data_IF_278510415942
#
_entry.id   IF_278510415942
#
_cell.length_a   1.000
_cell.length_b   1.000
_cell.length_c   1.000
_cell.angle_alpha   90.00
_cell.angle_beta   90.00
_cell.angle_gamma   90.00
#
_symmetry.space_group_name_H-M   'P 1'
#
loop_
_entity.id
_entity.type
_entity.pdbx_description
1 polymer ?
#
# COMPACT_ATOMS: atom_id res chain seq x y z
N UNK A 1 18.96 21.42 2.42
CA UNK A 1 18.56 19.63 2.18
C UNK A 1 18.81 18.81 3.15
N UNK A 2 18.13 17.29 3.86
CA UNK A 2 18.45 16.38 3.81
C UNK A 2 18.98 15.45 2.99
N UNK A 3 20.19 14.29 3.31
CA UNK A 3 20.76 14.10 2.41
C UNK A 3 19.58 12.44 1.42
N UNK A 4 18.80 12.10 2.64
CA UNK A 4 17.25 11.80 1.83
C UNK A 4 16.85 12.25 1.29
N UNK A 5 16.83 13.56 0.78
CA UNK A 5 15.90 14.04 -0.08
C UNK A 5 16.55 14.18 -1.34
N UNK A 6 17.87 15.04 -1.49
CA UNK A 6 18.67 15.02 -2.60
C UNK A 6 19.13 13.49 -3.24
N UNK A 7 18.97 12.64 -2.41
CA UNK A 7 18.66 11.21 -3.06
C UNK A 7 17.68 11.15 -3.96
N UNK A 8 16.53 11.55 -3.20
CA UNK A 8 15.42 11.43 -3.85
C UNK A 8 14.95 11.79 -5.06
N UNK A 9 15.38 12.94 -5.78
CA UNK A 9 15.20 14.19 -6.39
C UNK A 9 15.81 13.46 -7.74
N UNK A 10 16.76 12.89 -7.46
CA UNK A 10 17.97 12.09 -8.66
C UNK A 10 17.19 11.32 -8.92
N UNK A 11 16.57 10.17 -8.12
CA UNK A 11 16.04 9.06 -8.78
C UNK A 11 14.16 8.88 -9.12
N UNK A 12 13.54 10.07 -8.69
CA UNK A 12 12.44 10.48 -9.36
C UNK A 12 13.03 10.76 -11.11
N UNK A 13 14.33 11.46 -11.32
CA UNK A 13 14.55 11.88 -12.79
C UNK A 13 15.64 10.48 -13.29
N UNK A 14 15.71 9.37 -12.95
CA UNK A 14 16.37 8.30 -13.47
C UNK A 14 15.00 7.00 -13.70
N UNK A 15 14.29 7.29 -12.62
CA UNK A 15 13.26 6.05 -12.66
C UNK A 15 11.69 5.90 -13.77
N UNK A 16 11.18 7.07 -14.49
CA UNK A 16 10.48 7.57 -14.97
C UNK A 16 8.80 6.78 -15.07
N UNK A 17 8.77 6.38 -13.93
CA UNK A 17 7.91 6.09 -12.92
C UNK A 17 6.37 7.20 -12.63
N UNK A 18 5.24 7.09 -13.02
CA UNK A 18 4.41 7.81 -12.69
C UNK A 18 4.49 8.14 -11.32
N UNK A 19 3.89 9.86 -10.91
CA UNK A 19 4.27 11.05 -9.91
C UNK A 19 2.96 10.10 -9.07
N UNK A 20 1.84 9.66 -9.02
CA UNK A 20 1.48 8.88 -8.34
C UNK A 20 -0.18 7.97 -9.42
N UNK A 21 -0.89 7.11 -8.75
CA UNK A 21 -1.76 6.41 -8.97
C UNK A 21 -3.24 7.22 -8.77
N UNK A 22 -3.70 7.60 -10.05
CA UNK A 22 -5.21 8.05 -10.02
C UNK A 22 -6.02 7.75 -9.86
N UNK A 23 -6.94 7.78 -9.68
CA UNK A 23 -8.59 7.15 -8.92
C UNK A 23 -9.75 7.87 -9.96
N UNK A 24 -10.80 7.41 -10.28
CA UNK A 24 -11.69 7.84 -10.91
C UNK A 24 -12.57 9.30 -9.44
N UNK A 25 -13.11 10.20 -10.50
CA UNK A 25 -13.85 10.98 -8.83
C UNK A 25 -14.66 10.32 -8.17
N UNK A 26 -15.67 9.03 -8.72
CA UNK A 26 -16.18 8.48 -7.40
C UNK A 26 -15.49 8.10 -6.85
N UNK A 27 -14.52 7.64 -6.39
CA UNK A 27 -13.61 7.15 -5.17
C UNK A 27 -12.96 8.37 -4.72
N UNK A 28 -13.75 9.53 -4.55
CA UNK A 28 -13.01 10.58 -3.56
C UNK A 28 -14.63 10.32 -2.31
N UNK A 29 -13.45 10.69 -1.52
CA UNK A 29 -14.50 10.36 -0.17
C UNK A 29 -13.96 9.43 0.71
N UNK A 30 -14.44 8.83 1.75
CA UNK A 30 -14.17 7.67 3.04
C UNK A 30 -15.21 6.91 2.48
N UNK A 31 -14.73 5.66 2.71
CA UNK A 31 -15.51 4.45 2.65
C UNK A 31 -15.32 2.95 3.72
N UNK A 32 -16.65 2.75 4.21
CA UNK A 32 -16.03 1.55 4.91
C UNK A 32 -16.20 0.06 4.26
N UNK A 33 -14.81 -0.19 4.55
CA UNK A 33 -13.91 -1.66 3.96
C UNK A 33 -14.32 -2.66 4.98
N UNK A 34 -14.38 -3.45 3.92
CA UNK A 34 -14.62 -4.92 4.61
C UNK A 34 -13.29 -5.60 4.01
N UNK A 35 -12.23 -6.05 4.36
CA UNK A 35 -10.77 -6.50 3.66
C UNK A 35 -10.66 -8.15 4.72
N UNK A 36 -10.78 -8.58 3.50
CA UNK A 36 -10.56 -10.33 4.45
C UNK A 36 -9.13 -10.72 3.31
N UNK A 37 -8.38 -11.54 4.25
CA UNK A 37 -7.44 -12.34 4.11
C UNK A 37 -7.83 -13.84 3.68
N UNK A 38 -7.77 -13.85 2.29
CA UNK A 38 -8.23 -15.13 1.83
C UNK A 38 -7.29 -16.71 1.37
N UNK A 39 -5.76 -15.85 1.12
CA UNK A 39 -4.77 -16.77 0.83
C UNK A 39 -3.27 -16.14 1.21
N UNK A 40 -2.61 -16.94 1.88
CA UNK A 40 -1.29 -16.42 2.36
C UNK A 40 -0.29 -17.60 2.06
N UNK A 41 0.94 -17.46 1.62
CA UNK A 41 1.74 -18.37 1.04
C UNK A 41 3.13 -18.10 1.29
N UNK A 42 4.15 -18.59 1.96
CA UNK A 42 4.91 -18.99 2.12
C UNK A 42 5.94 -18.99 1.14
N UNK A 43 7.56 -18.67 1.03
CA UNK A 43 8.41 -19.18 0.00
C UNK A 43 9.71 -18.99 0.57
N UNK A 44 10.67 -19.79 0.95
CA UNK A 44 11.78 -19.50 1.86
C UNK A 44 11.66 -19.21 3.45
N UNK A 45 12.17 -18.72 4.06
CA UNK A 45 12.63 -18.63 5.15
C UNK A 45 12.66 -16.82 5.50
N UNK A 46 12.41 -16.24 4.94
CA UNK A 46 12.12 -15.13 4.92
C UNK A 46 10.29 -14.31 5.65
N UNK A 47 10.46 -13.65 7.02
CA UNK A 47 9.08 -13.15 7.06
C UNK A 47 8.47 -14.67 7.32
N UNK A 48 8.79 -15.32 8.47
CA UNK A 48 8.07 -16.87 8.28
C UNK A 48 7.37 -16.41 9.89
N UNK A 49 7.69 -16.28 11.06
CA UNK A 49 6.82 -15.40 12.23
C UNK A 49 5.31 -14.39 11.83
N UNK A 50 6.16 -13.91 10.75
CA UNK A 50 4.50 -12.64 10.11
C UNK A 50 3.20 -13.72 9.55
N UNK A 51 4.06 -14.61 8.66
CA UNK A 51 3.57 -15.57 7.91
C UNK A 51 2.02 -16.31 8.40
N UNK A 52 3.45 -16.90 9.39
CA UNK A 52 2.83 -17.73 10.69
C UNK A 52 1.43 -17.13 11.57
N UNK A 53 1.81 -15.83 12.08
CA UNK A 53 1.10 -15.03 12.67
C UNK A 53 -0.62 -14.61 11.99
N UNK A 54 -0.68 -14.26 10.61
CA UNK A 54 -1.60 -14.48 9.29
C UNK A 54 -2.25 -15.08 9.65
N UNK A 55 -1.32 -16.74 9.41
CA UNK A 55 -2.33 -17.71 9.68
C UNK A 55 -3.45 -17.82 10.28
N UNK A 56 -2.67 -17.97 11.55
CA UNK A 56 -3.48 -18.02 12.96
C UNK A 56 -4.36 -16.72 13.30
N UNK A 57 -4.13 -15.54 12.93
CA UNK A 57 -5.01 -14.11 13.14
C UNK A 57 -5.83 -13.77 12.52
N UNK A 58 -5.22 -14.02 11.01
CA UNK A 58 -5.47 -13.24 10.13
C UNK A 58 -6.60 -14.03 8.83
N UNK A 59 -6.37 -14.95 8.30
CA UNK A 59 -6.75 -15.91 7.86
C UNK A 59 -8.09 -16.23 7.79
N UNK A 60 -9.13 -15.89 7.07
CA UNK A 60 -10.14 -16.04 6.66
C UNK A 60 -11.51 -15.13 7.74
N UNK A 61 -10.16 -14.23 8.45
CA UNK A 61 -11.16 -12.73 9.00
C UNK A 61 -11.34 -11.84 8.38
N UNK A 62 -12.47 -11.08 8.16
CA UNK A 62 -12.91 -9.77 7.95
C UNK A 62 -12.21 -8.72 8.74
N UNK A 63 -11.26 -8.24 8.65
CA UNK A 63 -10.95 -6.53 9.41
C UNK A 63 -11.55 -5.30 8.50
N UNK A 64 -12.37 -4.77 9.72
CA UNK A 64 -13.32 -3.45 8.80
C UNK A 64 -12.62 -2.47 9.53
N UNK A 65 -12.20 -1.20 8.82
CA UNK A 65 -11.97 -0.16 8.32
C UNK A 65 -12.31 0.99 7.69
N UNK A 66 -12.13 2.40 7.82
CA UNK A 66 -12.44 3.31 6.79
C UNK A 66 -11.07 3.31 5.48
N UNK A 67 -11.53 3.65 4.66
CA UNK A 67 -10.29 4.02 3.72
C UNK A 67 -10.80 5.37 2.64
N UNK A 68 -9.69 6.30 2.64
CA UNK A 68 -10.05 7.20 2.05
C UNK A 68 -8.99 8.03 0.77
N UNK A 69 -10.16 8.39 -0.23
CA UNK A 69 -9.27 9.09 -1.31
C UNK A 69 -9.70 10.43 -1.76
N UNK A 70 -8.60 11.38 -1.67
CA UNK A 70 -8.53 12.97 -1.72
C UNK A 70 -7.79 13.14 -3.10
N UNK A 71 -8.59 14.38 -3.27
CA UNK A 71 -7.77 15.38 -4.31
C UNK A 71 -6.10 15.93 -4.50
N UNK A 72 -5.51 15.57 -4.70
CA UNK A 72 -4.27 16.41 -4.42
C UNK A 72 -4.40 17.94 -5.23
N UNK A 73 -3.22 18.46 -5.01
CA UNK A 73 -3.29 20.01 -5.28
C UNK A 73 -3.63 20.39 -7.63
N UNK A 74 -3.22 18.99 -7.87
CA UNK A 74 -3.43 18.88 -9.15
C UNK A 74 -5.20 18.65 -9.54
N UNK A 75 -6.13 18.83 -8.40
CA UNK A 75 -7.23 17.87 -8.41
C UNK A 75 -7.91 16.78 -8.85
N UNK A 76 -6.74 15.93 -8.98
CA UNK A 76 -7.14 14.42 -9.28
C UNK A 76 -6.75 13.22 -7.60
N UNK A 77 -7.96 12.53 -8.01
CA UNK A 77 -8.20 11.67 -6.59
C UNK A 77 -6.93 10.52 -6.37
N UNK A 78 -6.25 10.58 -5.25
CA UNK A 78 -5.54 9.50 -4.72
C UNK A 78 -5.52 9.10 -3.52
N UNK A 79 -5.39 8.10 -3.57
CA UNK A 79 -5.41 7.19 -2.24
C UNK A 79 -4.50 8.03 -1.12
N UNK A 80 -5.50 8.70 0.36
CA UNK A 80 -4.52 9.48 1.48
C UNK A 80 -3.82 8.26 2.18
N UNK A 81 -2.90 7.89 1.72
CA UNK A 81 -2.04 6.80 2.43
C UNK A 81 -1.73 7.38 3.71
N UNK A 82 -1.61 8.32 4.32
CA UNK A 82 -1.75 8.67 5.89
C UNK A 82 -2.24 8.36 6.47
N UNK A 83 -3.66 8.60 6.34
CA UNK A 83 -5.08 8.39 6.60
C UNK A 83 -5.31 6.76 6.47
N UNK A 84 -4.55 6.15 5.44
CA UNK A 84 -5.43 5.02 5.32
C UNK A 84 -4.33 4.20 6.01
N UNK A 85 -3.43 3.61 6.13
CA UNK A 85 -2.05 3.10 7.03
C UNK A 85 -2.58 3.55 8.83
N UNK A 86 -3.28 4.80 9.13
CA UNK A 86 -3.76 4.94 10.52
C UNK A 86 -4.77 4.12 10.56
N UNK A 87 -5.69 3.94 9.73
CA UNK A 87 -7.14 3.39 9.54
C UNK A 87 -7.57 2.33 10.03
N UNK A 88 -5.97 1.53 8.75
CA UNK A 88 -5.92 0.37 9.12
C UNK A 88 -4.98 -0.31 10.31
N UNK A 89 -3.64 0.53 10.62
CA UNK A 89 -3.68 -0.02 12.04
C UNK A 89 -4.33 0.29 13.28
N UNK A 90 -5.07 1.26 13.40
CA UNK A 90 -5.86 1.55 14.63
C UNK A 90 -7.06 0.10 14.42
N UNK A 91 -7.39 -0.67 13.00
CA UNK A 91 -8.49 -1.91 12.98
C UNK A 91 -7.35 -2.72 13.60
N UNK A 92 -5.91 -2.93 13.27
CA UNK A 92 -5.20 -4.13 14.14
C UNK A 92 -4.90 -4.00 15.21
N UNK A 93 -4.47 -2.47 15.72
CA UNK A 93 -3.65 -2.74 16.77
C UNK A 93 -4.77 -1.92 17.88
N UNK A 94 -5.80 -1.60 17.87
CA UNK A 94 -6.67 -0.45 18.14
C UNK A 94 -6.19 0.70 18.59
N UNK A 95 -7.22 1.92 18.46
CA UNK A 95 -6.58 3.12 18.86
C UNK A 95 -5.57 3.46 19.47
N UNK A 96 -4.23 4.16 18.62
CA UNK A 96 -3.07 4.44 19.59
C UNK A 96 -2.78 5.91 19.41
N UNK A 97 -2.61 7.27 19.92
CA UNK A 97 -2.15 8.02 19.97
C UNK A 97 -0.69 8.45 19.98
N UNK A 98 0.03 7.34 20.23
CA UNK A 98 1.11 7.32 20.01
C UNK A 98 2.11 7.35 19.20
N UNK A 99 1.25 6.89 18.02
CA UNK A 99 1.58 6.97 16.72
C UNK A 99 1.38 8.39 15.94
N UNK A 100 2.96 8.58 15.04
CA UNK A 100 2.22 9.89 14.36
C UNK A 100 2.83 9.56 12.50
N UNK A 101 1.89 10.06 11.62
CA UNK A 101 1.64 9.32 10.10
C UNK A 101 2.39 10.82 9.64
N UNK A 102 3.09 10.96 9.05
CA UNK A 102 3.45 12.03 7.87
C UNK A 102 3.88 11.88 6.87
N UNK A 103 2.83 12.66 6.03
CA UNK A 103 2.28 12.25 3.99
C UNK A 103 2.39 13.59 3.88
N UNK A 104 2.51 13.66 2.44
CA UNK A 104 2.21 14.84 1.58
C UNK A 104 1.26 14.08 0.16
N UNK A 105 0.18 14.83 0.25
CA UNK A 105 -0.97 14.60 -0.83
C UNK A 105 0.10 15.04 -2.23
N UNK A 106 0.88 15.48 -2.18
CA UNK A 106 1.49 16.21 -3.45
C UNK A 106 2.98 15.48 -3.69
N UNK A 107 3.38 14.94 -2.61
CA UNK A 107 4.52 14.47 -2.66
C UNK A 107 4.19 13.21 -2.17
N UNK A 108 3.75 12.38 -2.51
CA UNK A 108 2.36 10.63 -2.30
C UNK A 108 4.13 10.03 -2.27
N UNK A 109 5.12 10.00 -2.65
CA UNK A 109 6.30 8.57 -2.41
C UNK A 109 6.65 8.40 -1.41
N UNK A 110 6.31 9.16 -0.63
CA UNK A 110 6.80 9.06 0.96
C UNK A 110 5.89 9.25 2.10
N UNK A 111 6.12 7.89 3.16
CA UNK A 111 4.90 8.15 4.19
C UNK A 111 5.77 7.85 5.23
N UNK A 112 5.93 8.34 6.34
CA UNK A 112 6.62 8.62 7.84
C UNK A 112 5.82 8.06 8.78
N UNK A 113 6.62 6.78 9.22
CA UNK A 113 5.64 6.63 10.67
C UNK A 113 6.56 6.60 11.95
N UNK A 114 5.76 7.50 13.06
CA UNK A 114 6.95 7.50 14.05
C UNK A 114 6.15 6.96 15.37
N UNK A 115 6.54 5.46 16.21
CA UNK A 115 5.81 4.82 16.81
C UNK A 115 7.45 4.46 18.56
N UNK A 116 7.04 5.56 19.12
CA UNK A 116 7.90 5.31 20.54
C UNK A 116 9.40 4.81 19.92
N UNK A 117 10.07 5.44 19.01
CA UNK A 117 11.38 5.05 19.33
C UNK A 117 11.72 4.02 18.15
N UNK A 118 10.42 3.56 17.22
CA UNK A 118 10.70 2.75 15.96
C UNK A 118 10.26 4.11 14.65
N UNK A 119 10.75 4.19 13.87
CA UNK A 119 11.12 5.16 12.65
C UNK A 119 10.71 4.10 11.29
N UNK A 120 9.58 4.25 11.28
CA UNK A 120 9.42 3.25 9.80
C UNK A 120 8.93 4.44 8.81
N UNK A 121 9.94 4.24 7.07
CA UNK A 121 10.11 5.18 6.24
C UNK A 121 9.26 4.10 5.12
N UNK A 122 8.45 4.35 4.36
CA UNK A 122 8.25 4.07 3.31
C UNK A 122 8.31 4.84 1.94
N UNK A 123 8.48 4.14 1.20
CA UNK A 123 8.55 5.01 -0.44
C UNK A 123 8.44 4.08 -1.62
N UNK A 124 7.69 4.79 -1.88
CA UNK A 124 6.85 3.86 -3.24
C UNK A 124 8.05 4.02 -4.53
N UNK A 125 8.70 3.07 -5.26
CA UNK A 125 9.83 3.07 -6.34
C UNK A 125 9.87 3.27 -7.73
N UNK A 126 8.26 2.23 -7.42
CA UNK A 126 7.67 1.73 -9.08
C UNK A 126 6.03 1.85 -9.00
N UNK A 127 5.53 2.01 -9.97
CA UNK A 127 4.22 2.16 -10.56
C UNK A 127 3.49 1.77 -11.74
N UNK A 128 2.29 1.76 -11.84
CA UNK A 128 2.13 1.31 -12.91
C UNK A 128 0.11 0.93 -12.58
N UNK A 129 -0.57 1.89 -13.38
CA UNK A 129 -1.90 1.92 -13.42
C UNK A 129 -2.36 1.51 -15.17
N UNK A 130 -3.30 0.56 -14.98
CA UNK A 130 -3.56 0.34 -16.69
C UNK A 130 -4.71 1.29 -17.14
N UNK A 131 -4.68 2.44 -16.33
CA UNK A 131 -4.89 3.58 -17.07
C UNK A 131 -3.99 4.48 -17.29
N UNK A 132 -2.63 3.96 -17.60
CA UNK A 132 -1.70 5.01 -17.71
C UNK A 132 -1.33 5.92 -16.63
N UNK A 133 -0.79 7.26 -16.95
CA UNK A 133 -0.64 8.73 -16.78
C UNK A 133 -2.05 9.59 -16.46
N UNK A 134 -3.11 8.78 -16.69
CA UNK A 134 -4.23 9.21 -16.63
C UNK A 134 -5.27 8.87 -15.63
N UNK A 135 -6.06 9.59 -15.60
CA UNK A 135 -7.40 8.86 -14.48
C UNK A 135 -7.89 7.48 -15.78
N UNK A 136 -8.34 6.61 -14.81
CA UNK A 136 -9.14 5.53 -15.52
C UNK A 136 -10.54 6.32 -16.10
N UNK A 137 -10.86 5.93 -17.66
CA UNK A 137 -12.00 6.41 -18.14
C UNK A 137 -13.46 6.13 -17.18
N UNK A 138 -13.95 6.92 -17.33
CA UNK A 138 -15.32 7.03 -16.26
C UNK A 138 -15.93 5.50 -17.20
N UNK A 139 -15.88 5.35 -18.53
CA UNK A 139 -16.70 4.01 -19.41
C UNK A 139 -16.13 2.87 -18.71
N UNK A 140 -14.78 2.74 -18.37
CA UNK A 140 -14.04 1.91 -17.99
C UNK A 140 -14.82 1.33 -16.15
N UNK A 141 -15.18 0.55 -16.24
CA UNK A 141 -15.19 -0.28 -14.28
C UNK A 141 -14.77 -0.96 -13.66
N UNK A 142 -13.38 -0.86 -14.19
CA UNK A 142 -11.99 -1.65 -13.86
C UNK A 142 -11.00 -0.62 -13.84
N UNK A 143 -10.11 -1.56 -13.24
CA UNK A 143 -8.67 -0.64 -12.91
C UNK A 143 -7.24 -1.39 -12.17
N UNK A 144 -6.49 -1.99 -12.98
CA UNK A 144 -5.31 -2.31 -12.19
C UNK A 144 -4.31 -1.18 -11.42
N UNK A 145 -3.92 -1.88 -10.36
CA UNK A 145 -2.69 -0.67 -9.64
C UNK A 145 -1.90 -1.29 -9.21
N UNK A 146 -0.23 -1.08 -9.28
CA UNK A 146 0.61 -1.54 -8.71
C UNK A 146 1.67 -0.83 -8.06
N UNK A 147 1.76 -0.54 -7.09
CA UNK A 147 3.20 -0.28 -6.65
C UNK A 147 3.92 -1.25 -6.24
N UNK A 148 5.47 -0.96 -6.22
CA UNK A 148 6.60 -1.41 -5.74
C UNK A 148 7.41 0.23 -4.72
N UNK A 149 7.18 -0.38 -3.37
CA UNK A 149 7.78 -0.07 -2.51
C UNK A 149 8.70 -0.60 -1.04
N UNK A 150 9.33 0.57 -0.88
CA UNK A 150 10.36 -0.40 0.30
C UNK A 150 10.10 0.33 1.67
N UNK A 151 10.14 -0.30 2.78
CA UNK A 151 10.11 0.00 3.93
C UNK A 151 11.12 0.07 4.88
N UNK A 152 11.69 1.23 5.72
CA UNK A 152 12.76 1.21 6.29
C UNK A 152 12.53 0.64 8.15
N UNK A 153 12.76 0.50 8.78
CA UNK A 153 12.47 0.12 10.48
C UNK A 153 13.46 0.29 11.05
N UNK A 154 13.74 1.58 11.89
CA UNK A 154 15.05 1.83 12.24
C UNK A 154 13.94 2.46 13.57
N UNK A 155 15.05 1.73 14.38
CA UNK A 155 15.11 1.46 16.05
C UNK A 155 15.86 2.37 16.84
N UNK A 156 16.65 3.18 15.99
CA UNK A 156 17.84 4.02 16.36
C UNK A 156 18.95 3.02 17.13
N UNK A 157 19.17 1.34 17.00
CA UNK A 157 20.21 0.88 17.35
C UNK A 157 21.25 0.59 16.36
N UNK A 158 21.14 0.99 14.95
CA UNK A 158 22.02 1.25 13.93
C UNK A 158 22.07 -0.03 12.73
N UNK A 159 20.86 -0.76 12.90
CA UNK A 159 20.78 -2.13 12.11
C UNK A 159 19.33 -1.87 11.83
N UNK A 160 18.64 -1.20 10.56
CA UNK A 160 17.72 -0.76 10.09
C UNK A 160 17.53 -1.93 9.36
N UNK A 161 15.83 -2.01 9.51
CA UNK A 161 15.51 -3.88 8.66
C UNK A 161 14.67 -2.70 7.63
N UNK A 162 14.99 -3.59 6.45
CA UNK A 162 14.47 -3.25 5.20
C UNK A 162 13.82 -3.99 4.39
N UNK A 163 12.62 -3.50 4.50
CA UNK A 163 11.64 -4.91 3.66
C UNK A 163 11.05 -4.13 1.70
N UNK A 164 10.94 -5.24 1.05
CA UNK A 164 10.27 -4.81 -0.25
C UNK A 164 8.87 -5.11 -0.67
N UNK A 165 8.34 -4.48 -0.69
CA UNK A 165 7.20 -5.12 -1.15
C UNK A 165 6.25 -4.69 -2.57
N UNK A 166 5.16 -5.69 -3.51
CA UNK A 166 4.88 -5.05 -4.47
C UNK A 166 3.66 -5.55 -3.55
N UNK A 167 2.54 -4.25 -4.36
CA UNK A 167 1.38 -4.73 -3.94
C UNK A 167 0.19 -3.66 -5.26
N UNK A 168 0.07 -5.32 -5.59
CA UNK A 168 -1.41 -5.32 -6.91
C UNK A 168 -2.83 -5.22 -6.49
N UNK A 169 -3.22 -4.08 -7.18
CA UNK A 169 -4.74 -4.55 -6.46
C UNK A 169 -5.37 -3.86 -7.99
N UNK A 170 -6.64 -4.88 -8.32
CA UNK A 170 -7.63 -4.97 -9.33
C UNK A 170 -8.96 -5.10 -8.69
N UNK A 171 -9.14 -3.23 -8.92
CA UNK A 171 -10.50 -2.79 -8.69
C UNK A 171 -11.51 -3.00 -9.56
N UNK A 172 -12.79 -3.11 -9.38
CA UNK A 172 -13.89 -3.14 -9.84
C UNK A 172 -15.56 -2.17 -9.47
N UNK A 173 -15.97 -1.41 -10.10
CA UNK A 173 -17.16 -1.04 -9.56
C UNK A 173 -18.38 -0.38 -10.26
N UNK A 174 -19.43 0.18 -9.30
CA UNK A 174 -20.44 0.31 -9.75
C UNK A 174 -21.14 1.97 -9.90
N UNK A 175 -21.68 2.44 -10.62
CA UNK A 175 -22.55 3.58 -10.45
C UNK A 175 -23.31 3.72 -8.90
N UNK A 176 -23.26 4.97 -9.04
CA UNK A 176 -24.59 5.16 -7.96
C UNK A 176 -25.98 3.89 -8.23
N UNK A 177 -26.44 4.63 -9.17
CA UNK A 177 -27.87 4.07 -9.69
C UNK A 177 -27.54 2.82 -9.89
N UNK A 178 -26.60 1.66 -10.36
CA UNK A 178 -26.53 0.15 -10.21
C UNK A 178 -26.08 -0.32 -8.83
N UNK A 179 -26.21 0.34 -7.99
CA UNK A 179 -25.75 -0.35 -6.43
C UNK A 179 -26.87 -0.30 -5.61
N UNK A 180 -27.71 -1.54 -5.42
CA UNK A 180 -28.54 -1.93 -4.58
C UNK A 180 -27.56 -1.30 -3.17
N UNK A 181 -29.16 -0.94 -2.34
CA UNK A 181 -29.07 -0.27 -0.90
C UNK A 181 -28.15 -1.74 0.30
N UNK A 182 -27.15 -1.16 0.53
CA UNK A 182 -26.28 -1.82 1.62
C UNK A 182 -25.46 -3.00 0.56
N UNK A 183 -25.07 -2.86 -0.64
CA UNK A 183 -24.52 -3.95 -1.31
C UNK A 183 -22.76 -2.76 -1.83
N UNK A 184 -21.67 -3.47 -1.53
CA UNK A 184 -20.55 -2.84 -1.89
C UNK A 184 -20.42 -2.11 -3.55
N UNK A 185 -20.03 -0.85 -3.23
CA UNK A 185 -20.08 -0.13 -5.16
C UNK A 185 -18.43 -0.41 -5.29
N UNK A 186 -17.81 -0.36 -4.87
CA UNK A 186 -16.04 -0.85 -5.18
C UNK A 186 -15.97 -2.16 -4.66
N UNK A 187 -15.11 -3.10 -5.62
CA UNK A 187 -14.74 -4.48 -5.01
C UNK A 187 -13.08 -4.52 -5.37
N UNK A 188 -12.44 -5.17 -4.78
CA UNK A 188 -11.23 -5.00 -4.72
C UNK A 188 -10.53 -6.20 -4.42
N UNK A 189 -9.45 -6.83 -5.63
CA UNK A 189 -8.87 -8.13 -4.63
C UNK A 189 -7.44 -7.36 -5.24
N UNK A 190 -6.48 -7.44 -3.72
CA UNK A 190 -5.13 -7.17 -3.67
C UNK A 190 -4.22 -8.19 -3.75
N UNK A 191 -2.77 -8.05 -4.21
CA UNK A 191 -1.75 -8.97 -3.41
C UNK A 191 -0.99 -8.35 -3.27
N UNK A 192 -0.60 -8.90 -1.78
CA UNK A 192 0.73 -8.02 -1.33
C UNK A 192 2.39 -9.00 -1.34
N UNK A 193 3.13 -8.67 -2.11
CA UNK A 193 3.87 -9.74 -2.22
C UNK A 193 5.20 -9.31 -1.76
N UNK A 194 5.94 -9.84 -0.65
CA UNK A 194 6.91 -9.48 0.19
C UNK A 194 8.15 -10.14 -0.66
N UNK A 195 9.18 -9.43 -0.81
CA UNK A 195 10.89 -9.67 -1.08
C UNK A 195 11.58 -10.13 0.02
N UNK A 196 12.35 -10.74 0.03
CA UNK A 196 13.76 -11.04 0.76
C UNK A 196 14.42 -9.44 -0.11
N UNK A 197 15.54 -8.71 0.56
CA UNK A 197 16.16 -7.74 0.36
C UNK A 197 17.70 -8.40 0.47
N UNK A 198 18.38 -7.72 -0.23
CA UNK A 198 20.60 -8.11 0.26
C UNK A 198 20.61 -8.33 1.34
N UNK A 199 20.06 -6.96 2.14
CA UNK A 199 20.47 -6.57 3.57
C UNK A 199 19.96 -7.63 4.50
N UNK A 200 18.65 -8.46 4.10
CA UNK A 200 18.50 -9.36 5.03
C UNK A 200 18.98 -10.99 4.28
N UNK A 201 19.39 -10.72 3.33
CA UNK A 201 19.84 -12.16 2.39
C UNK A 201 21.00 -12.49 2.71
N UNK A 202 21.58 -13.42 2.41
CA UNK A 202 23.51 -13.97 2.23
C UNK A 202 23.34 -13.78 0.70
N UNK A 203 22.22 -13.77 0.15
CA UNK A 203 22.51 -14.48 -1.49
C UNK A 203 23.23 -12.99 -2.25
N UNK A 204 24.12 -13.36 -2.86
CA UNK A 204 25.06 -12.37 -3.62
C UNK A 204 24.40 -11.74 -5.03
N UNK A 205 23.31 -12.06 -5.15
CA UNK A 205 22.73 -11.54 -6.42
C UNK A 205 21.31 -10.97 -6.12
N UNK A 206 20.81 -11.01 -4.98
CA UNK A 206 19.78 -10.17 -4.63
C UNK A 206 20.02 -8.40 -4.56
N UNK A 207 19.33 -7.70 -5.67
CA UNK A 207 18.91 -6.37 -5.56
C UNK A 207 17.91 -6.42 -5.58
N UNK A 208 17.40 -4.50 -4.95
CA UNK A 208 15.95 -4.03 -4.90
C UNK A 208 15.64 -3.61 -6.20
N UNK A 209 16.80 -3.70 -7.84
CA UNK A 209 16.50 -3.71 -8.99
C UNK A 209 15.71 -5.10 -9.64
N UNK A 210 16.31 -6.33 -8.93
CA UNK A 210 16.05 -7.23 -9.21
C UNK A 210 15.23 -8.08 -8.90
N UNK A 211 14.32 -8.21 -7.73
CA UNK A 211 13.17 -8.70 -7.09
C UNK A 211 12.34 -9.65 -7.72
N UNK A 212 12.81 -10.60 -8.40
CA UNK A 212 12.34 -11.62 -9.42
C UNK A 212 11.18 -12.47 -8.62
N UNK A 213 11.40 -13.18 -7.05
CA UNK A 213 10.63 -14.35 -6.38
C UNK A 213 10.46 -13.21 -5.30
N UNK A 214 9.12 -13.19 -5.02
CA UNK A 214 8.37 -13.19 -4.00
C UNK A 214 8.56 -14.14 -2.75
N UNK A 215 9.20 -13.59 -1.08
CA UNK A 215 9.29 -14.83 -0.10
C UNK A 215 8.32 -14.97 0.54
N UNK A 216 7.07 -14.03 0.37
CA UNK A 216 5.29 -14.39 0.91
C UNK A 216 4.58 -13.67 -0.01
N UNK A 217 3.62 -14.30 -0.06
CA UNK A 217 2.49 -14.28 -0.73
C UNK A 217 0.93 -13.80 0.25
N UNK A 218 0.43 -12.51 -0.17
CA UNK A 218 -0.99 -12.45 0.86
C UNK A 218 -2.19 -11.77 -0.47
N UNK A 219 -2.90 -12.39 -0.09
CA UNK A 219 -4.72 -12.29 -1.19
C UNK A 219 -5.22 -11.64 -0.23
N UNK A 220 -5.86 -10.69 -0.38
CA UNK A 220 -7.08 -9.98 -0.14
C UNK A 220 -8.40 -10.02 -0.59
N UNK A 221 -9.20 -9.71 -0.40
CA UNK A 221 -10.80 -9.99 -0.81
C UNK A 221 -11.26 -8.55 -0.48
N UNK A 222 -11.57 -7.35 -1.32
CA UNK A 222 -12.10 -5.86 -0.08
C UNK A 222 -13.25 -5.61 -1.17
N UNK A 223 -14.31 -5.01 -0.23
CA UNK A 223 -15.65 -4.96 -0.38
C UNK A 223 -15.52 -3.44 0.05
N UNK A 224 -15.68 -2.24 -0.36
CA UNK A 224 -16.20 -0.65 0.24
C UNK A 224 -17.57 -0.15 -0.31
N UNK A 225 -17.81 0.02 0.75
CA UNK A 225 -19.57 0.46 1.03
C UNK A 225 -19.09 2.06 1.21
N UNK A 226 -20.16 3.10 0.40
CA UNK A 226 -20.69 4.20 0.85
C UNK A 226 -21.05 4.65 2.16
N UNK A 227 -20.29 5.38 2.78
CA UNK A 227 -20.66 5.78 4.45
C UNK A 227 -21.99 6.83 4.17
#
# INVERSE_FOLDING_TARGET
MAAPELISDAWEKLGGGQADIFYPDLFEGCWQVASTLVDVQQKGEYDADQVQQAIENELNKTLRYEQCFVRNGRGLVVADRGLNTKKITEAILGARDDIRYNWNVDDPNVLRIDLKGLKIFTRVTRRFSSAGSDVASPSLRTLETSELFEQVFDNGLGNPRVKASRLITKWKWRTLDETPEGQPRILANQVLSNYATPLDSNTADLSFTNLSEPASIYKYKMAFFSV
#
